data_IF_714368065625
#
_entry.id   IF_714368065625
#
_cell.length_a   1.000
_cell.length_b   1.000
_cell.length_c   1.000
_cell.angle_alpha   90.00
_cell.angle_beta   90.00
_cell.angle_gamma   90.00
#
_symmetry.space_group_name_H-M   'P 1'
#
loop_
_entity.id
_entity.type
_entity.pdbx_description
1 polymer ?
#
# COMPACT_ATOMS: atom_id res chain seq x y z
N UNK A 1 4.34 7.21 5.47
CA UNK A 1 5.69 6.93 4.70
C UNK A 1 6.44 7.91 4.44
N UNK A 2 7.30 7.52 4.47
CA UNK A 2 8.72 8.85 4.09
C UNK A 2 8.98 8.38 3.07
N UNK A 3 8.71 9.85 2.37
CA UNK A 3 9.25 9.72 1.11
C UNK A 3 10.26 9.63 0.34
N UNK A 4 11.21 8.92 0.10
CA UNK A 4 12.67 8.82 0.12
C UNK A 4 13.16 9.43 -1.39
N UNK A 5 11.98 9.20 -2.55
CA UNK A 5 12.44 9.79 -3.48
C UNK A 5 10.92 10.41 -4.00
N UNK A 6 10.48 11.65 -3.52
CA UNK A 6 9.10 12.47 -3.69
C UNK A 6 9.49 12.35 -5.37
N UNK A 7 9.76 12.50 -6.22
CA UNK A 7 9.94 12.33 -7.82
C UNK A 7 9.20 11.23 -8.22
N UNK A 8 9.58 9.62 -7.87
CA UNK A 8 9.40 8.77 -7.87
C UNK A 8 8.75 8.24 -7.22
N UNK A 9 7.24 8.85 -7.15
CA UNK A 9 6.34 7.90 -5.68
C UNK A 9 6.03 6.50 -6.50
N UNK A 10 6.85 5.45 -7.57
CA UNK A 10 6.14 4.20 -8.16
C UNK A 10 7.39 3.34 -6.99
N UNK A 11 8.46 3.87 -6.55
CA UNK A 11 9.50 3.25 -5.37
C UNK A 11 8.30 3.16 -3.97
N UNK A 12 7.87 4.16 -3.63
CA UNK A 12 6.59 3.38 -2.29
C UNK A 12 6.05 2.37 -3.14
N UNK A 13 5.40 2.98 -4.13
CA UNK A 13 4.24 1.58 -4.76
C UNK A 13 4.90 -0.06 -4.24
N UNK A 14 6.02 -0.02 -5.20
CA UNK A 14 6.88 -1.22 -5.21
C UNK A 14 7.20 -1.80 -3.27
N UNK A 15 7.30 -1.07 -2.60
CA UNK A 15 7.91 -1.03 -1.72
C UNK A 15 6.93 -1.47 -1.10
N UNK A 16 6.01 -0.82 -0.34
CA UNK A 16 4.43 -0.85 0.04
C UNK A 16 3.70 -2.14 -0.30
N UNK A 17 4.24 -2.89 -2.05
CA UNK A 17 3.72 -3.59 -2.56
C UNK A 17 4.59 -5.41 -1.78
N UNK A 18 5.28 -4.68 -1.01
CA UNK A 18 6.44 -6.15 -0.53
C UNK A 18 6.81 -6.00 0.97
N UNK A 19 5.97 -5.02 1.39
CA UNK A 19 5.94 -4.98 3.55
C UNK A 19 5.45 -6.42 4.10
N UNK A 20 5.92 -6.62 5.08
CA UNK A 20 5.07 -7.55 5.34
C UNK A 20 3.77 -7.37 6.09
N UNK A 21 3.25 -6.18 6.43
CA UNK A 21 2.25 -5.45 6.91
C UNK A 21 1.98 -3.86 6.17
N UNK A 22 0.76 -4.12 5.54
CA UNK A 22 0.25 -2.70 4.71
C UNK A 22 -1.16 -1.69 5.38
N UNK A 23 -0.92 -0.86 5.62
CA UNK A 23 -1.97 0.23 6.21
C UNK A 23 -2.47 0.75 4.72
N UNK A 24 -3.81 0.85 4.03
CA UNK A 24 -3.97 2.02 2.92
C UNK A 24 -4.83 2.79 3.54
N UNK A 25 -5.36 3.66 2.78
CA UNK A 25 -6.23 5.07 2.75
C UNK A 25 -7.54 4.25 1.75
N UNK A 26 -8.62 3.50 1.95
CA UNK A 26 -9.45 2.78 1.25
C UNK A 26 -10.16 3.79 0.20
N UNK A 27 -10.04 5.09 -0.13
CA UNK A 27 -10.58 5.83 -0.90
C UNK A 27 -9.70 5.66 -2.48
N UNK A 28 -8.53 5.98 -1.66
CA UNK A 28 -7.30 6.62 -2.63
C UNK A 28 -7.13 5.16 -3.80
N UNK A 29 -7.11 6.04 -4.66
CA UNK A 29 -6.21 4.98 -6.13
C UNK A 29 -5.02 4.67 -5.82
N UNK A 30 -4.37 5.49 -5.54
CA UNK A 30 -2.75 5.00 -5.23
C UNK A 30 -2.79 3.98 -4.59
N UNK A 31 -3.01 3.64 -3.18
CA UNK A 31 -3.30 2.87 -2.38
C UNK A 31 -4.22 1.51 -2.62
N UNK A 32 -4.54 1.71 -3.76
CA UNK A 32 -5.30 0.18 -4.39
C UNK A 32 -4.49 -0.37 -5.32
N UNK A 33 -3.45 0.30 -6.38
CA UNK A 33 -2.74 -0.69 -6.54
C UNK A 33 -1.73 -1.52 -5.99
N UNK A 34 -1.01 -1.10 -4.59
CA UNK A 34 -0.57 -1.58 -3.48
C UNK A 34 -1.84 -2.92 -3.00
N UNK A 35 -2.83 -2.21 -2.86
CA UNK A 35 -3.62 -3.72 -2.38
C UNK A 35 -3.83 -4.61 -2.99
N UNK A 36 -4.09 -4.09 -4.66
CA UNK A 36 -3.93 -5.56 -5.59
C UNK A 36 -2.92 -6.30 -5.92
N UNK A 37 -1.78 -5.29 -5.86
CA UNK A 37 -0.68 -6.21 -5.67
C UNK A 37 -0.46 -7.59 -4.88
N UNK A 38 -0.75 -6.18 -3.85
CA UNK A 38 -0.92 -7.68 -2.84
C UNK A 38 -1.63 -8.85 -2.50
N UNK A 39 -2.88 -8.76 -2.85
CA UNK A 39 -3.81 -9.70 -2.53
C UNK A 39 -3.47 -10.89 -3.82
N UNK A 40 -2.92 -10.72 -5.32
CA UNK A 40 -2.23 -11.63 -5.86
C UNK A 40 -1.26 -12.74 -4.54
N UNK A 41 -0.75 -11.77 -3.51
CA UNK A 41 0.04 -12.96 -2.93
C UNK A 41 -0.14 -13.28 -1.51
N UNK A 42 -1.29 -13.37 -0.71
CA UNK A 42 -2.14 -13.45 0.01
C UNK A 42 -1.53 -12.39 1.43
N UNK A 43 -1.26 -11.45 0.98
CA UNK A 43 0.20 -10.45 2.02
C UNK A 43 -1.40 -9.65 3.08
N UNK A 44 -1.47 -9.36 4.19
CA UNK A 44 -2.00 -8.98 4.80
C UNK A 44 -2.12 -7.32 4.99
N UNK A 45 -3.28 -6.80 5.02
CA UNK A 45 -3.26 -5.50 4.64
C UNK A 45 -4.64 -4.85 5.46
N UNK A 46 -4.59 -3.48 6.11
CA UNK A 46 -5.66 -3.13 6.46
C UNK A 46 -5.69 -1.59 6.41
N UNK A 47 -6.97 -0.98 6.25
CA UNK A 47 -7.24 0.49 6.15
C UNK A 47 -7.40 1.29 7.43
N UNK A 48 -6.97 2.66 7.45
CA UNK A 48 -7.60 3.25 8.34
C UNK A 48 -8.54 3.78 8.83
N UNK A 49 -9.25 3.78 9.71
CA UNK A 49 -11.02 3.50 10.50
C UNK A 49 -11.82 2.70 9.79
N UNK A 50 -10.75 1.67 9.43
CA UNK A 50 -11.66 0.50 8.95
C UNK A 50 -11.29 -0.68 10.29
N UNK A 51 -11.29 -0.99 11.09
CA UNK A 51 -11.25 -2.12 12.23
C UNK A 51 -13.09 -3.06 11.47
N UNK A 52 -12.63 -4.50 11.83
CA UNK A 52 -14.01 -5.02 11.57
C UNK A 52 -14.68 -4.87 13.58
#
# INVERSE_FOLDING_TARGET
VAHLDPWLPVIDVAMLAHADYFIGNCVSSFTSVIKRARDVHDLPTAFWGFSN
#
